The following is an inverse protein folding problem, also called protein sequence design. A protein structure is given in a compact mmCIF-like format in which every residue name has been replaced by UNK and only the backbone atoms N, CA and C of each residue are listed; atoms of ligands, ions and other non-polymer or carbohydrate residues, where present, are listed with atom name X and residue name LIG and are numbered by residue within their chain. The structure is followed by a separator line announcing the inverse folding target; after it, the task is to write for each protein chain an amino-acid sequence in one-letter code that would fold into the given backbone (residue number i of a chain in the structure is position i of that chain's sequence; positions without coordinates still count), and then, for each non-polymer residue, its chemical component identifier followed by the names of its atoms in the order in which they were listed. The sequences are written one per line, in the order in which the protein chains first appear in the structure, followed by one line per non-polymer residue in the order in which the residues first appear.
data_IF_914989630770
#
_entry.id   IF_914989630770
#
_cell.length_a   1.000
_cell.length_b   1.000
_cell.length_c   1.000
_cell.angle_alpha   90.00
_cell.angle_beta   90.00
_cell.angle_gamma   90.00
#
_symmetry.space_group_name_H-M   'P 1'
#
loop_
_entity.id
_entity.type
_entity.pdbx_description
1 polymer ?
#
# COMPACT_ATOMS: atom_id res chain seq x y z
N UNK A 1 25.64 -16.60 -1.99
CA UNK A 1 23.86 -16.20 -1.63
C UNK A 1 22.95 -15.93 -2.19
N UNK A 2 21.51 -16.16 -2.44
CA UNK A 2 20.71 -15.94 -3.34
C UNK A 2 19.92 -14.61 -2.62
N UNK A 3 20.52 -13.51 -3.38
CA UNK A 3 19.78 -12.19 -2.92
C UNK A 3 18.36 -11.26 -4.27
N UNK A 4 17.51 -12.28 -3.68
CA UNK A 4 16.03 -12.88 -4.89
C UNK A 4 15.27 -11.73 -3.76
N UNK A 5 14.46 -10.72 -4.15
CA UNK A 5 13.16 -10.69 -3.66
C UNK A 5 11.96 -10.66 -4.37
N UNK A 6 11.06 -11.30 -4.22
CA UNK A 6 9.90 -11.64 -5.22
C UNK A 6 8.85 -10.98 -4.15
N UNK A 7 7.91 -10.02 -5.02
CA UNK A 7 6.65 -9.98 -4.95
C UNK A 7 5.46 -9.32 -5.51
N UNK A 8 4.22 -9.27 -5.42
CA UNK A 8 3.26 -9.20 -6.15
C UNK A 8 3.07 -7.68 -6.94
N UNK A 9 2.57 -7.75 -7.75
CA UNK A 9 2.61 -6.31 -8.59
C UNK A 9 0.71 -6.00 -8.23
N UNK A 10 0.55 -5.23 -7.32
CA UNK A 10 -0.95 -4.86 -7.19
C UNK A 10 -1.90 -3.61 -7.88
N UNK A 11 -3.10 -3.36 -7.74
CA UNK A 11 -3.60 -2.75 -8.35
C UNK A 11 -4.66 -2.23 -7.53
N UNK A 12 -4.39 -0.78 -6.87
CA UNK A 12 -5.68 -0.20 -5.69
C UNK A 12 -6.58 0.14 -6.40
N UNK A 13 -7.86 0.02 -5.85
CA UNK A 13 -9.14 0.66 -5.97
C UNK A 13 -8.66 1.73 -5.44
N UNK A 14 -8.94 2.99 -6.16
CA UNK A 14 -9.17 4.18 -5.86
C UNK A 14 -10.31 4.53 -5.40
N UNK A 15 -10.36 4.87 -3.99
CA UNK A 15 -11.45 5.32 -3.17
C UNK A 15 -11.81 6.77 -3.40
N UNK A 16 -12.53 6.89 -3.75
CA UNK A 16 -12.89 8.65 -3.75
C UNK A 16 -12.90 9.24 -2.10
N UNK A 17 -11.65 10.52 -1.98
CA UNK A 17 -11.47 10.96 -0.71
C UNK A 17 -12.69 11.46 -0.27
N UNK A 18 -13.57 12.46 -0.97
CA UNK A 18 -15.22 12.83 -0.90
C UNK A 18 -15.95 11.65 0.34
N UNK A 19 -16.00 10.53 -0.33
CA UNK A 19 -16.95 9.44 0.07
C UNK A 19 -16.01 9.26 1.74
N UNK A 20 -15.02 8.78 1.88
CA UNK A 20 -14.20 8.73 3.03
C UNK A 20 -14.35 10.19 3.93
N UNK A 21 -14.31 11.07 3.87
CA UNK A 21 -14.71 12.20 4.33
C UNK A 21 -15.94 12.63 4.95
N UNK A 22 -16.80 11.92 4.40
CA UNK A 22 -18.60 12.32 4.06
C UNK A 22 -18.28 11.00 5.49
N UNK A 23 -18.37 10.01 5.21
CA UNK A 23 -18.63 8.74 6.25
C UNK A 23 -17.65 9.09 7.58
N UNK A 24 -16.66 9.55 7.47
CA UNK A 24 -16.26 10.07 8.92
C UNK A 24 -16.77 10.96 9.22
N UNK A 25 -16.96 12.03 8.88
CA UNK A 25 -18.49 12.82 9.43
C UNK A 25 -19.16 12.11 10.05
N UNK A 26 -20.24 11.50 9.27
CA UNK A 26 -21.59 10.50 9.50
C UNK A 26 -21.34 9.71 10.67
N UNK A 27 -20.05 9.18 11.08
CA UNK A 27 -19.15 8.67 11.88
C UNK A 27 -19.27 8.96 13.24
N UNK A 28 -18.97 9.97 13.02
CA UNK A 28 -18.71 10.86 14.32
C UNK A 28 -20.15 11.30 14.90
N UNK A 29 -20.96 12.08 14.23
CA UNK A 29 -22.24 12.44 14.71
C UNK A 29 -22.98 11.28 14.98
N UNK A 30 -23.00 10.36 14.28
CA UNK A 30 -23.71 9.09 14.95
C UNK A 30 -23.37 8.39 15.87
N UNK A 31 -21.90 8.55 16.33
CA UNK A 31 -21.20 7.58 17.16
C UNK A 31 -21.90 9.02 18.84
N UNK A 32 -21.59 9.88 18.50
CA UNK A 32 -21.85 11.53 19.77
C UNK A 32 -23.78 10.87 20.13
N UNK A 33 -24.18 10.56 19.10
CA UNK A 33 -25.92 10.75 18.60
C UNK A 33 -26.16 9.02 19.87
N UNK A 34 -25.72 8.46 19.73
CA UNK A 34 -25.87 6.58 19.88
C UNK A 34 -25.34 6.60 21.58
N UNK A 35 -24.32 7.48 21.62
CA UNK A 35 -23.40 7.19 22.90
C UNK A 35 -23.17 7.96 24.08
N UNK A 36 -23.24 9.25 23.66
CA UNK A 36 -22.76 10.97 24.24
C UNK A 36 -24.15 11.59 24.40
N UNK A 37 -24.91 11.25 23.55
CA UNK A 37 -26.07 11.96 23.81
C UNK A 37 -27.30 11.24 24.76
N UNK A 38 -27.84 11.75 25.58
CA UNK A 38 -28.64 11.50 26.87
C UNK A 38 -29.83 10.67 26.18
N UNK A 39 -29.67 9.94 27.06
CA UNK A 39 -30.96 8.79 26.33
C UNK A 39 -32.37 8.94 26.44
N UNK A 40 -32.58 9.82 27.27
CA UNK A 40 -33.97 10.38 27.39
C UNK A 40 -34.47 11.43 26.29
N UNK A 41 -33.52 12.13 25.77
CA UNK A 41 -34.04 13.03 24.73
C UNK A 41 -33.04 12.59 23.75
N UNK A 42 -33.36 11.22 23.62
CA UNK A 42 -32.81 10.33 22.27
C UNK A 42 -34.39 9.85 21.49
N UNK A 43 -34.49 10.19 20.15
CA UNK A 43 -35.54 10.32 19.39
C UNK A 43 -35.11 8.51 18.66
N UNK A 44 -36.14 7.84 19.06
CA UNK A 44 -35.79 6.10 18.85
C UNK A 44 -35.54 5.81 17.32
N UNK A 45 -36.40 6.13 16.53
CA UNK A 45 -35.96 5.99 15.01
C UNK A 45 -35.04 6.89 14.51
N UNK A 46 -34.41 8.09 15.11
CA UNK A 46 -33.40 8.38 14.45
C UNK A 46 -32.04 7.90 15.40
N UNK A 47 -32.25 6.94 16.71
CA UNK A 47 -31.43 6.20 17.57
C UNK A 47 -30.77 4.54 16.05
N UNK A 48 -32.27 4.75 15.98
CA UNK A 48 -31.84 3.45 14.87
C UNK A 48 -30.69 3.66 13.64
N UNK A 49 -31.33 4.70 13.09
CA UNK A 49 -30.67 5.79 11.52
C UNK A 49 -29.36 5.87 12.53
N UNK A 50 -28.91 6.41 13.08
CA UNK A 50 -27.23 6.75 13.83
C UNK A 50 -26.66 5.54 14.05
N UNK A 51 -27.28 4.13 14.52
CA UNK A 51 -26.88 2.98 14.57
C UNK A 51 -26.43 2.52 13.64
N UNK A 52 -26.92 2.72 12.41
CA UNK A 52 -26.93 1.99 11.20
C UNK A 52 -25.72 3.14 9.98
N UNK A 53 -25.89 3.75 10.44
CA UNK A 53 -24.60 5.13 9.74
C UNK A 53 -23.77 4.95 10.88
N UNK A 54 -23.50 4.14 11.86
CA UNK A 54 -22.47 4.04 12.82
C UNK A 54 -21.37 3.14 12.47
N UNK A 55 -22.64 2.24 12.21
CA UNK A 55 -22.00 0.72 11.62
C UNK A 55 -21.89 0.37 10.20
N UNK A 56 -22.18 1.16 9.35
CA UNK A 56 -21.55 1.54 7.62
C UNK A 56 -20.02 2.36 8.01
N UNK A 57 -20.31 3.49 8.57
CA UNK A 57 -18.91 4.60 8.95
C UNK A 57 -17.89 3.12 8.96
N UNK A 58 -18.52 2.08 10.44
CA UNK A 58 -17.31 1.13 10.81
C UNK A 58 -16.73 0.25 9.31
N UNK A 59 -17.41 0.38 8.67
CA UNK A 59 -16.89 -0.69 7.70
C UNK A 59 -16.36 0.11 6.55
N UNK A 60 -16.45 1.61 5.96
CA UNK A 60 -16.32 2.08 5.22
C UNK A 60 -14.38 2.95 6.01
N UNK A 61 -14.72 2.89 7.29
CA UNK A 61 -13.00 3.41 8.15
C UNK A 61 -12.33 2.24 8.35
N UNK A 62 -12.76 1.45 8.15
CA UNK A 62 -11.69 0.38 9.09
C UNK A 62 -12.13 -1.22 7.98
N UNK A 63 -12.96 -1.33 7.49
CA UNK A 63 -13.44 -2.61 6.53
C UNK A 63 -12.19 -2.53 5.14
N UNK A 64 -11.96 -1.51 5.41
CA UNK A 64 -10.79 -0.98 3.56
C UNK A 64 -9.34 -1.66 3.68
N UNK A 65 -8.98 -2.24 5.17
CA UNK A 65 -7.97 -2.55 5.37
C UNK A 65 -8.07 -4.06 5.32
N UNK A 66 -9.56 -4.32 5.41
CA UNK A 66 -9.24 -5.93 4.89
C UNK A 66 -9.48 -6.47 3.38
N UNK A 67 -10.00 -5.29 2.42
CA UNK A 67 -10.16 -5.54 1.33
C UNK A 67 -8.53 -5.78 0.54
N UNK A 68 -8.08 -6.94 0.21
CA UNK A 68 -7.17 -7.82 -0.21
C UNK A 68 -6.78 -6.69 -1.61
N UNK A 69 -5.66 -6.46 -1.90
CA UNK A 69 -5.08 -5.66 -3.39
C UNK A 69 -5.37 -7.19 -4.41
N UNK A 70 -5.75 -6.29 -5.44
CA UNK A 70 -6.13 -7.20 -7.03
C UNK A 70 -4.69 -7.27 -7.28
N UNK A 71 -3.96 -8.60 -7.41
CA UNK A 71 -2.81 -9.13 -7.86
C UNK A 71 -3.23 -9.10 -9.51
N UNK A 72 -2.03 -8.02 -10.17
CA UNK A 72 -1.88 -8.10 -11.47
C UNK A 72 -0.96 -8.35 -12.15
N UNK A 73 0.29 -9.07 -11.13
CA UNK A 73 1.42 -9.06 -11.81
C UNK A 73 2.25 -9.79 -10.48
N UNK A 74 3.49 -10.11 -11.15
CA UNK A 74 5.00 -10.59 -10.34
C UNK A 74 6.39 -9.58 -11.10
N UNK A 75 6.71 -8.91 -9.63
CA UNK A 75 7.93 -9.01 -9.78
C UNK A 75 8.86 -9.36 -8.99
N UNK A 76 10.32 -9.46 -9.52
CA UNK A 76 11.51 -10.15 -9.02
C UNK A 76 12.83 -9.11 -9.36
N UNK A 77 13.29 -8.62 -7.95
CA UNK A 77 14.40 -7.80 -8.16
C UNK A 77 15.72 -9.27 -7.61
N UNK A 78 16.58 -9.23 -8.72
CA UNK A 78 18.38 -9.78 -7.99
C UNK A 78 18.98 -8.83 -8.31
N UNK A 79 20.38 -9.32 -7.80
CA UNK A 79 21.26 -8.57 -8.07
C UNK A 79 21.84 -8.73 -9.77
N UNK A 80 21.07 -9.50 -10.13
CA UNK A 80 21.70 -9.54 -11.90
C UNK A 80 20.77 -9.01 -12.86
N UNK A 81 19.02 -8.54 -12.33
CA UNK A 81 18.40 -8.31 -13.31
C UNK A 81 17.27 -8.29 -12.41
N UNK A 82 16.08 -7.46 -12.86
CA UNK A 82 14.93 -7.73 -13.02
C UNK A 82 13.98 -7.79 -13.77
N UNK A 83 12.99 -8.87 -13.36
CA UNK A 83 12.14 -9.95 -13.82
C UNK A 83 10.57 -9.20 -13.61
N UNK A 84 9.49 -9.13 -14.79
CA UNK A 84 8.21 -8.58 -13.90
C UNK A 84 7.63 -9.52 -15.23
N UNK A 85 5.99 -9.84 -14.68
CA UNK A 85 5.11 -10.18 -15.35
C UNK A 85 3.96 -9.59 -15.17
N UNK A 86 3.22 -8.53 -15.99
CA UNK A 86 2.36 -7.75 -15.68
C UNK A 86 1.43 -7.50 -17.91
N UNK A 87 0.01 -7.83 -17.19
CA UNK A 87 -0.58 -7.44 -18.18
C UNK A 87 -0.02 -7.79 -19.45
N UNK A 88 0.09 -9.56 -19.50
CA UNK A 88 0.73 -10.57 -20.56
C UNK A 88 2.16 -10.23 -21.35
N UNK A 89 2.84 -8.87 -20.75
CA UNK A 89 4.49 -8.21 -20.98
C UNK A 89 5.12 -9.54 -19.97
N UNK A 90 5.58 -9.90 -20.55
CA UNK A 90 7.13 -10.98 -19.81
C UNK A 90 8.30 -10.03 -19.81
N UNK A 91 8.80 -9.02 -19.45
CA UNK A 91 10.09 -8.51 -19.53
C UNK A 91 11.67 -8.57 -18.30
N UNK A 92 12.09 -9.48 -18.78
CA UNK A 92 13.35 -8.77 -17.82
C UNK A 92 14.55 -8.03 -18.70
N UNK A 93 15.03 -7.01 -17.25
CA UNK A 93 16.18 -6.26 -17.71
C UNK A 93 17.05 -6.81 -16.98
N UNK A 94 18.48 -6.77 -17.42
CA UNK A 94 20.06 -6.66 -16.49
C UNK A 94 20.40 -5.55 -16.21
N UNK A 95 20.87 -5.36 -14.79
CA UNK A 95 21.25 -4.58 -14.36
C UNK A 95 22.26 -3.69 -14.84
N UNK A 96 22.84 -3.82 -15.98
CA UNK A 96 23.81 -3.29 -16.54
C UNK A 96 22.92 -2.25 -17.55
N UNK A 97 21.35 -2.58 -17.63
CA UNK A 97 20.50 -1.87 -19.08
C UNK A 97 19.83 -1.27 -17.52
N UNK A 98 19.94 -1.16 -16.49
CA UNK A 98 19.20 -0.61 -15.46
C UNK A 98 20.21 1.05 -15.88
N UNK A 99 19.21 1.93 -15.43
CA UNK A 99 19.46 3.60 -15.09
C UNK A 99 19.25 3.58 -13.63
N UNK A 100 18.21 3.31 -13.39
CA UNK A 100 17.51 3.95 -11.89
C UNK A 100 16.53 3.15 -11.26
N UNK A 101 16.36 2.71 -10.14
CA UNK A 101 15.05 2.01 -9.53
C UNK A 101 15.07 3.34 -8.38
N UNK A 102 13.63 3.56 -8.15
CA UNK A 102 12.99 4.63 -7.34
C UNK A 102 12.19 4.19 -6.83
N UNK A 103 12.06 3.84 -5.10
CA UNK A 103 11.61 3.71 -4.25
C UNK A 103 10.72 4.56 -3.17
N UNK A 104 9.64 4.61 -3.59
CA UNK A 104 8.58 5.72 -2.60
C UNK A 104 7.79 4.60 -1.29
N UNK A 105 8.58 4.40 -0.50
CA UNK A 105 8.63 3.62 0.14
C UNK A 105 7.39 3.95 1.46
N UNK A 106 5.91 3.27 1.94
CA UNK A 106 5.19 3.65 2.62
C UNK A 106 4.73 3.12 3.74
N UNK A 107 6.19 2.05 4.25
CA UNK A 107 5.52 0.98 5.27
C UNK A 107 5.60 -0.48 4.99
N UNK A 108 5.72 -1.20 5.58
CA UNK A 108 5.18 -3.05 5.66
C UNK A 108 3.80 -2.87 6.15
N UNK A 109 2.99 -3.77 5.79
CA UNK A 109 1.72 -4.33 6.55
C UNK A 109 1.65 -4.88 8.20
N UNK A 110 0.93 -4.26 8.99
CA UNK A 110 1.00 -4.86 9.78
C UNK A 110 -0.52 -4.36 10.56
N UNK A 111 -0.70 -4.53 11.79
CA UNK A 111 -2.29 -4.67 12.48
C UNK A 111 -2.02 -3.08 12.97
N UNK A 112 -1.26 -1.75 12.81
CA UNK A 112 -1.29 -0.85 12.55
C UNK A 112 -1.36 0.50 11.70
N UNK A 113 -0.78 -0.48 10.52
CA UNK A 113 -0.79 0.04 9.62
C UNK A 113 -1.56 -0.66 8.22
N UNK A 114 -2.33 0.60 6.73
CA UNK A 114 -2.88 0.65 6.38
C UNK A 114 -3.49 -1.10 5.60
N UNK A 115 -3.00 -1.86 5.90
CA UNK A 115 -3.43 -3.34 5.54
C UNK A 115 -2.68 -4.40 6.42
N UNK A 116 -3.95 -5.63 6.68
CA UNK A 116 -3.05 -6.74 6.64
C UNK A 116 -2.54 -7.54 6.03
N UNK A 117 -3.20 -7.39 4.77
CA UNK A 117 -2.04 -8.11 3.79
C UNK A 117 -0.42 -7.66 3.48
N UNK A 118 -0.53 -6.65 3.74
CA UNK A 118 1.07 -5.83 3.41
C UNK A 118 0.71 -4.28 3.00
N UNK A 119 1.71 -3.29 3.22
CA UNK A 119 1.24 -2.20 2.66
C UNK A 119 1.87 -1.74 1.10
N UNK A 120 1.18 -0.89 0.41
CA UNK A 120 1.38 -0.95 -0.72
C UNK A 120 2.50 0.42 -0.92
N UNK A 121 3.55 0.13 -2.06
CA UNK A 121 5.04 0.65 -2.35
C UNK A 121 5.16 1.10 -3.57
N UNK A 122 5.38 2.07 -3.97
CA UNK A 122 5.54 2.60 -5.01
C UNK A 122 7.56 2.36 -5.81
N UNK A 123 7.49 1.35 -6.97
CA UNK A 123 8.77 1.56 -7.19
C UNK A 123 8.87 1.80 -9.07
N UNK A 124 9.70 2.28 -9.37
CA UNK A 124 9.81 3.45 -10.79
C UNK A 124 11.26 2.83 -11.08
N UNK A 125 11.25 2.04 -12.38
CA UNK A 125 12.33 1.48 -13.36
C UNK A 125 12.37 2.26 -14.08
N UNK A 126 13.94 2.81 -14.64
CA UNK A 126 13.94 3.23 -15.71
C UNK A 126 15.31 2.83 -16.87
N UNK A 127 15.03 2.30 -17.67
CA UNK A 127 16.24 1.66 -18.43
C UNK A 127 17.07 2.77 -19.21
N UNK A 128 18.40 2.62 -19.53
CA UNK A 128 18.97 3.22 -19.99
C UNK A 128 18.79 3.34 -21.75
N UNK A 129 17.38 3.11 -21.68
CA UNK A 129 16.76 3.08 -23.08
C UNK A 129 15.98 4.50 -22.89
N UNK A 130 15.55 4.88 -21.67
CA UNK A 130 14.57 5.74 -21.16
C UNK A 130 13.31 5.32 -21.10
N UNK A 131 12.85 4.04 -21.35
CA UNK A 131 11.88 3.07 -21.29
C UNK A 131 11.38 3.54 -19.52
N UNK A 132 10.52 3.49 -18.85
CA UNK A 132 9.80 3.96 -17.46
C UNK A 132 8.71 2.86 -17.39
N UNK A 133 9.36 1.96 -16.26
CA UNK A 133 8.20 1.11 -15.86
C UNK A 133 7.52 1.43 -14.39
N UNK A 134 6.57 1.46 -14.18
CA UNK A 134 5.78 2.47 -12.90
C UNK A 134 5.36 0.85 -11.71
N UNK A 135 5.36 0.54 -10.86
CA UNK A 135 4.55 -0.45 -10.07
C UNK A 135 3.99 -0.10 -8.75
N UNK A 136 2.98 -0.72 -8.38
CA UNK A 136 2.37 -0.52 -7.04
C UNK A 136 2.79 -1.77 -6.51
N UNK A 137 3.79 -2.34 -5.67
CA UNK A 137 4.34 -3.42 -4.99
C UNK A 137 3.78 -3.51 -3.58
N UNK A 138 3.94 -5.17 -3.09
CA UNK A 138 3.34 -5.13 -1.78
C UNK A 138 4.51 -5.75 -0.71
N UNK A 139 5.19 -4.41 0.37
CA UNK A 139 5.90 -5.43 1.30
C UNK A 139 4.76 -5.57 2.06
N UNK A 140 5.04 -6.97 2.49
CA UNK A 140 4.07 -7.89 3.17
C UNK A 140 4.06 -7.71 5.01
N UNK A 141 5.84 -7.30 5.32
CA UNK A 141 5.98 -7.63 6.15
C UNK A 141 7.53 -7.46 6.99
N UNK A 142 8.25 -7.37 7.75
CA UNK A 142 9.54 -6.99 8.28
C UNK A 142 10.65 -7.86 7.29
N UNK A 143 10.22 -8.84 6.92
CA UNK A 143 10.94 -9.67 6.40
C UNK A 143 11.07 -9.02 4.98
N UNK A 144 10.15 -9.15 4.31
CA UNK A 144 9.95 -9.05 2.73
C UNK A 144 10.68 -7.30 2.80
N UNK A 145 10.51 -6.49 4.03
CA UNK A 145 10.96 -5.33 3.77
C UNK A 145 12.38 -5.08 3.58
N UNK A 146 13.16 -6.22 4.36
CA UNK A 146 14.69 -6.40 5.00
C UNK A 146 15.37 -7.19 3.49
N UNK A 147 14.59 -7.91 2.93
CA UNK A 147 14.89 -8.54 2.11
C UNK A 147 15.40 -7.58 0.86
N UNK A 148 14.30 -6.90 0.30
CA UNK A 148 14.40 -5.82 -0.65
C UNK A 148 15.43 -4.59 -0.20
N UNK A 149 15.28 -4.51 1.12
CA UNK A 149 16.26 -3.50 1.59
C UNK A 149 17.94 -4.03 1.50
N UNK A 150 18.12 -5.11 1.77
CA UNK A 150 19.53 -5.96 1.31
C UNK A 150 20.10 -5.83 -0.21
N UNK A 151 18.68 -6.16 -1.09
CA UNK A 151 19.27 -5.71 -2.61
C UNK A 151 19.35 -4.86 -2.92
N UNK A 152 18.84 -3.65 -2.85
CA UNK A 152 18.47 -2.10 -2.87
C UNK A 152 19.80 -1.28 -2.31
N UNK A 153 20.56 -1.51 -1.49
CA UNK A 153 21.40 -1.24 -0.97
C UNK A 153 22.94 -2.13 -1.08
N UNK A 154 22.59 -3.16 -2.05
CA UNK A 154 24.18 -4.22 -2.76
C UNK A 154 24.51 -2.97 -3.36
N UNK A 155 25.87 -3.60 -3.47
CA UNK A 155 27.02 -2.65 -4.62
C UNK A 155 26.68 -2.54 -5.63
N UNK A 156 25.63 -3.50 -6.60
CA UNK A 156 25.12 -3.53 -7.72
C UNK A 156 24.21 -2.22 -8.18
N UNK A 157 23.11 -2.05 -6.76
CA UNK A 157 22.23 -1.04 -7.05
C UNK A 157 22.89 0.70 -6.31
N UNK A 158 23.61 0.47 -5.64
CA UNK A 158 24.17 1.65 -4.48
C UNK A 158 23.76 2.97 -5.59
N UNK A 159 24.68 3.08 -7.21
CA UNK A 159 24.41 4.03 -7.75
C UNK A 159 23.36 4.00 -8.31
N UNK A 160 22.51 3.33 -8.53
CA UNK A 160 20.83 3.35 -9.13
C UNK A 160 20.28 3.63 -8.62
N UNK A 161 20.20 3.35 -7.21
CA UNK A 161 19.19 3.20 -6.14
C UNK A 161 19.01 4.80 -5.76
N UNK A 162 17.39 5.37 -5.81
CA UNK A 162 17.10 6.74 -5.41
C UNK A 162 15.82 5.78 -4.19
N UNK A 163 15.93 6.68 -3.00
CA UNK A 163 14.75 6.25 -2.41
C UNK A 163 14.09 7.26 -1.16
N UNK A 164 12.99 7.37 -1.06
CA UNK A 164 11.97 8.48 -0.78
C UNK A 164 11.06 7.90 0.12
N UNK A 165 10.99 8.12 1.39
CA UNK A 165 10.28 7.91 2.40
C UNK A 165 8.53 8.56 2.35
N UNK A 166 7.65 8.52 2.11
CA UNK A 166 6.41 8.64 1.82
C UNK A 166 5.56 9.09 3.59
N UNK A 167 4.77 10.39 3.39
CA UNK A 167 5.03 11.02 4.56
C UNK A 167 3.94 10.40 5.49
N UNK A 168 3.24 9.27 5.38
CA UNK A 168 2.60 8.41 6.19
C UNK A 168 3.27 6.96 6.89
N UNK A 169 4.76 6.62 6.24
CA UNK A 169 5.67 5.92 6.50
C UNK A 169 5.46 6.17 7.78
N UNK A 170 5.37 5.14 9.33
CA UNK A 170 6.49 5.66 10.50
C UNK A 170 7.23 4.66 10.78
N UNK A 171 7.90 3.49 9.96
CA UNK A 171 9.12 3.14 10.04
C UNK A 171 9.78 3.14 9.03
N UNK A 172 11.29 3.07 9.73
CA UNK A 172 12.23 3.33 8.95
C UNK A 172 12.44 2.03 7.69
N UNK A 173 13.14 2.70 6.66
CA UNK A 173 13.25 1.62 5.40
C UNK A 173 14.24 1.21 5.93
#
# INVERSE_FOLDING_TARGET
MNTKFETEIVKTKEFNKIFMIVFGVLYLISTFYVFLYEKENQNIYLKYLALAIYTSGIYFLFGQSFIKPKKTGKLKISTERIEFNKNEENKSIALNELDNIYLKYMDYGSWTTHSIFGNKNYLKITEKSGKKHDFEILIRNRNSKNELKRILNSPEYYEKFDFMKGGNSRTEF
#
